data_IF_923266078582
#
_entry.id   IF_923266078582
#
_cell.length_a   1.000
_cell.length_b   1.000
_cell.length_c   1.000
_cell.angle_alpha   90.00
_cell.angle_beta   90.00
_cell.angle_gamma   90.00
#
_symmetry.space_group_name_H-M   'P 1'
#
loop_
_entity.id
_entity.type
_entity.pdbx_description
1 polymer ?
#
# COMPACT_ATOMS: atom_id res chain seq x y z
N UNK A 1 -10.03 -6.41 -7.19
CA UNK A 1 -10.67 -6.27 -6.09
C UNK A 1 -12.25 -5.64 -6.73
N UNK A 2 -13.03 -6.82 -6.36
CA UNK A 2 -14.58 -6.00 -6.29
C UNK A 2 -14.45 -4.88 -5.71
N UNK A 3 -15.47 -3.67 -6.46
CA UNK A 3 -15.60 -2.43 -5.90
C UNK A 3 -16.51 -2.51 -4.64
N UNK A 4 -17.16 -3.38 -4.98
CA UNK A 4 -18.61 -3.33 -4.20
C UNK A 4 -18.05 -3.83 -2.49
N UNK A 5 -17.36 -4.55 -2.57
CA UNK A 5 -16.72 -4.95 -1.16
C UNK A 5 -16.09 -4.54 -0.92
N UNK A 6 -15.33 -3.67 -1.31
CA UNK A 6 -14.37 -2.67 -0.70
C UNK A 6 -15.54 -1.54 -0.53
N UNK A 7 -16.24 -1.02 -0.90
CA UNK A 7 -16.97 -0.08 0.02
C UNK A 7 -17.65 -0.60 1.40
N UNK A 8 -18.05 -2.03 1.10
CA UNK A 8 -18.64 -2.19 2.35
C UNK A 8 -17.69 -2.17 3.78
N UNK A 9 -16.46 -2.77 3.63
CA UNK A 9 -15.20 -2.77 4.23
C UNK A 9 -14.79 -1.67 4.84
N UNK A 10 -14.84 -0.36 4.03
CA UNK A 10 -14.70 1.14 4.45
C UNK A 10 -16.20 1.53 5.20
N UNK A 11 -17.19 1.33 4.68
CA UNK A 11 -18.28 1.99 5.75
C UNK A 11 -18.68 0.61 7.13
N UNK A 12 -18.13 -0.19 7.39
CA UNK A 12 -17.85 -0.90 7.98
C UNK A 12 -17.02 -0.63 9.31
N UNK A 13 -15.46 -0.22 8.78
CA UNK A 13 -14.09 0.57 9.27
C UNK A 13 -15.36 1.36 9.92
N UNK A 14 -15.24 2.48 9.40
CA UNK A 14 -16.14 4.15 9.58
C UNK A 14 -16.92 4.22 10.71
N UNK A 15 -18.11 3.46 10.48
CA UNK A 15 -18.85 2.56 11.74
C UNK A 15 -18.57 2.54 13.02
N UNK A 16 -17.42 1.52 12.96
CA UNK A 16 -16.25 0.90 14.20
C UNK A 16 -15.30 1.67 14.42
N UNK A 17 -14.87 2.40 13.85
CA UNK A 17 -13.96 3.43 14.06
C UNK A 17 -13.94 4.79 14.25
N UNK A 18 -14.54 5.44 13.45
CA UNK A 18 -14.94 6.84 13.47
C UNK A 18 -16.66 7.30 13.94
N UNK A 19 -17.33 5.96 14.72
CA UNK A 19 -18.79 6.34 14.93
C UNK A 19 -19.57 7.09 14.52
N UNK A 20 -19.68 6.73 12.77
CA UNK A 20 -19.99 7.58 11.85
C UNK A 20 -21.43 6.96 11.50
N UNK A 21 -22.75 7.29 11.44
CA UNK A 21 -23.90 7.18 11.71
C UNK A 21 -24.44 6.74 10.16
N UNK A 22 -25.28 6.04 9.51
CA UNK A 22 -25.87 6.23 8.30
C UNK A 22 -25.72 6.83 7.22
N UNK A 23 -26.21 8.07 8.13
CA UNK A 23 -26.42 9.31 7.25
C UNK A 23 -24.96 9.86 6.03
N UNK A 24 -23.98 9.09 6.87
CA UNK A 24 -22.80 9.33 6.51
C UNK A 24 -22.12 8.88 5.29
N UNK A 25 -22.56 8.27 5.37
CA UNK A 25 -22.75 7.20 3.67
C UNK A 25 -23.56 6.94 2.62
N UNK A 26 -24.62 8.21 2.59
CA UNK A 26 -25.58 8.97 1.99
C UNK A 26 -24.93 8.66 0.68
N UNK A 27 -25.22 8.08 -0.94
CA UNK A 27 -24.80 8.38 -1.99
C UNK A 27 -25.28 9.49 -2.86
N UNK A 28 -24.68 10.42 -3.56
CA UNK A 28 -24.98 11.29 -4.60
C UNK A 28 -25.87 10.53 -5.83
N UNK A 29 -26.27 11.08 -6.23
CA UNK A 29 -27.57 11.08 -7.67
C UNK A 29 -26.70 10.20 -8.65
N UNK A 30 -25.43 10.07 -8.81
CA UNK A 30 -24.58 8.90 -9.70
C UNK A 30 -24.45 7.71 -9.42
N UNK A 31 -25.22 7.68 -8.02
CA UNK A 31 -24.78 6.20 -7.14
C UNK A 31 -23.73 5.32 -7.02
N UNK A 32 -22.37 6.65 -7.19
CA UNK A 32 -21.30 5.82 -7.38
C UNK A 32 -20.15 6.92 -6.04
N UNK A 33 -20.75 8.51 -5.92
CA UNK A 33 -20.07 8.87 -4.93
C UNK A 33 -20.88 9.22 -3.73
N UNK A 34 -19.92 9.45 -2.59
CA UNK A 34 -20.88 9.85 -1.36
C UNK A 34 -21.10 11.12 -1.37
N UNK A 35 -22.52 11.49 -1.05
CA UNK A 35 -22.96 12.97 -1.04
C UNK A 35 -22.21 13.45 -0.19
N UNK A 36 -21.58 13.61 0.87
CA UNK A 36 -21.10 14.05 1.70
C UNK A 36 -19.38 14.62 0.87
N UNK A 37 -18.88 15.41 0.81
CA UNK A 37 -17.49 15.34 0.47
C UNK A 37 -16.12 15.33 1.83
N UNK A 38 -16.62 15.40 2.57
CA UNK A 38 -15.91 14.36 3.75
C UNK A 38 -15.65 12.91 3.68
N UNK A 39 -17.11 12.23 3.87
CA UNK A 39 -17.14 10.90 3.50
C UNK A 39 -16.08 10.45 1.71
N UNK A 40 -16.48 11.37 1.00
CA UNK A 40 -15.50 11.29 -0.24
C UNK A 40 -14.09 10.99 0.13
N UNK A 41 -13.67 12.25 0.62
CA UNK A 41 -11.99 12.43 0.89
C UNK A 41 -11.46 11.43 1.80
N UNK A 42 -12.28 10.76 2.86
CA UNK A 42 -12.25 9.95 3.74
C UNK A 42 -11.90 8.09 3.02
N UNK A 43 -13.24 8.04 2.20
CA UNK A 43 -12.96 7.00 1.02
C UNK A 43 -11.94 7.05 0.22
N UNK A 44 -11.18 8.23 -0.45
CA UNK A 44 -10.26 8.02 -0.72
C UNK A 44 -8.73 7.50 -0.56
N UNK A 45 -8.68 8.63 0.91
CA UNK A 45 -7.82 8.23 1.94
C UNK A 45 -7.77 6.66 2.08
N UNK A 46 -8.48 6.25 2.48
CA UNK A 46 -9.03 4.84 2.76
C UNK A 46 -8.32 3.86 1.75
N UNK A 47 -8.72 3.79 0.64
CA UNK A 47 -8.51 3.00 -0.33
C UNK A 47 -6.96 2.92 -0.46
N UNK A 48 -6.24 4.89 -0.52
CA UNK A 48 -4.70 4.64 -0.66
C UNK A 48 -4.08 3.91 0.27
N UNK A 49 -4.40 4.00 1.82
CA UNK A 49 -3.87 3.06 2.50
C UNK A 49 -4.30 1.74 2.55
N UNK A 50 -4.73 0.78 1.74
CA UNK A 50 -4.35 -0.24 1.09
C UNK A 50 -3.86 -0.99 0.00
N UNK A 51 -3.60 0.20 -1.08
CA UNK A 51 -3.03 0.38 -2.50
C UNK A 51 -1.29 -0.52 -1.45
N UNK A 52 -1.05 -1.85 -2.08
CA UNK A 52 0.36 -2.16 -2.06
C UNK A 52 0.91 -1.39 -2.66
N UNK A 53 1.92 -0.64 -2.18
CA UNK A 53 3.11 -0.01 -3.05
C UNK A 53 3.98 -1.43 -3.69
N UNK A 54 3.97 -1.32 -4.96
CA UNK A 54 5.19 -2.51 -5.64
C UNK A 54 6.63 -1.54 -5.65
N UNK A 55 7.56 -2.08 -4.97
CA UNK A 55 8.68 -1.55 -4.99
C UNK A 55 9.59 -2.95 -6.02
N UNK A 56 10.45 -2.09 -7.07
CA UNK A 56 11.15 -2.89 -7.73
C UNK A 56 12.42 -3.16 -7.23
N UNK A 57 12.99 -4.10 -6.53
CA UNK A 57 14.19 -4.51 -6.06
C UNK A 57 15.22 -4.57 -7.60
N UNK A 58 16.42 -3.68 -6.97
CA UNK A 58 17.10 -4.02 -8.34
C UNK A 58 17.93 -5.50 -8.48
N UNK A 59 18.17 -5.75 -9.38
CA UNK A 59 18.16 -6.99 -9.91
C UNK A 59 19.71 -7.21 -9.44
N UNK A 60 19.60 -8.17 -8.72
CA UNK A 60 20.92 -9.41 -7.97
C UNK A 60 21.78 -9.15 -8.91
N UNK A 61 23.22 -8.56 -9.19
CA UNK A 61 24.11 -8.92 -9.75
C UNK A 61 25.03 -10.21 -8.95
N UNK A 62 24.92 -11.48 -9.51
CA UNK A 62 26.14 -12.19 -9.05
C UNK A 62 26.82 -11.77 -9.45
N UNK A 63 28.42 -11.20 -8.95
CA UNK A 63 29.62 -10.69 -9.09
C UNK A 63 30.20 -11.46 -9.03
N UNK A 64 30.16 -12.57 -10.15
CA UNK A 64 31.18 -13.32 -11.00
C UNK A 64 32.06 -12.90 -12.06
N UNK A 65 33.35 -12.83 -11.41
CA UNK A 65 34.50 -12.16 -12.70
C UNK A 65 34.05 -10.89 -12.34
N UNK A 66 35.38 -10.57 -11.67
CA UNK A 66 36.19 -9.13 -11.40
C UNK A 66 37.81 -8.93 -11.24
N UNK A 67 38.05 -8.78 -12.59
CA UNK A 67 39.12 -8.27 -12.78
C UNK A 67 39.44 -7.13 -12.70
N UNK A 68 39.93 -6.40 -11.62
CA UNK A 68 40.44 -5.28 -11.71
C UNK A 68 39.27 -4.17 -11.27
N UNK A 69 39.34 -3.79 -9.81
CA UNK A 69 38.74 -2.27 -9.35
C UNK A 69 37.81 -3.09 -8.14
N UNK A 70 38.31 -2.83 -7.23
CA UNK A 70 38.42 -2.60 -5.94
C UNK A 70 37.84 -1.53 -5.51
N UNK A 71 36.31 -1.06 -5.47
CA UNK A 71 36.09 0.13 -4.86
C UNK A 71 34.97 -1.02 -4.31
N UNK A 72 34.51 -1.26 -2.59
CA UNK A 72 33.86 -2.08 -2.29
C UNK A 72 32.48 -1.75 -2.06
N UNK A 73 31.66 -1.72 -3.37
CA UNK A 73 30.31 -2.44 -3.28
C UNK A 73 30.06 -3.57 -2.69
N UNK A 74 30.99 -4.41 -0.99
CA UNK A 74 30.22 -5.07 -0.37
C UNK A 74 29.12 -4.92 0.12
N UNK A 75 28.64 -3.42 0.33
CA UNK A 75 28.02 -2.73 1.21
C UNK A 75 26.43 -2.73 0.81
N UNK A 76 26.08 -3.26 -0.29
CA UNK A 76 24.84 -2.88 -0.85
C UNK A 76 23.49 -4.54 -1.04
N UNK A 77 24.57 -5.79 -1.05
CA UNK A 77 23.85 -7.05 -1.12
C UNK A 77 23.56 -7.70 0.20
N UNK A 78 24.45 -7.53 1.07
CA UNK A 78 24.21 -7.91 2.78
C UNK A 78 22.40 -7.47 2.65
N UNK A 79 22.13 -6.23 2.60
CA UNK A 79 20.93 -5.65 3.04
C UNK A 79 19.96 -5.82 2.72
N UNK A 80 19.97 -7.07 1.79
CA UNK A 80 18.73 -6.89 0.52
C UNK A 80 17.36 -7.72 1.73
N UNK A 81 18.35 -8.51 2.12
CA UNK A 81 17.04 -9.16 2.98
C UNK A 81 16.61 -8.54 3.99
N UNK A 82 17.29 -7.93 5.10
CA UNK A 82 17.30 -6.45 6.38
C UNK A 82 16.02 -5.33 5.41
N UNK A 83 16.02 -5.20 4.31
CA UNK A 83 15.20 -4.66 3.91
C UNK A 83 13.61 -4.85 3.03
N UNK A 84 14.03 -5.99 2.58
CA UNK A 84 13.09 -7.39 2.75
C UNK A 84 12.15 -7.20 3.80
N UNK A 85 12.62 -7.76 5.06
CA UNK A 85 12.18 -8.25 6.31
C UNK A 85 11.66 -6.87 6.56
N UNK A 86 12.65 -5.26 6.70
CA UNK A 86 12.09 -4.06 7.13
C UNK A 86 10.75 -3.59 6.57
N UNK A 87 10.69 -4.25 4.74
CA UNK A 87 9.27 -3.64 3.92
C UNK A 87 8.20 -4.56 4.43
N UNK A 88 8.92 -5.51 5.04
CA UNK A 88 7.37 -7.28 5.20
C UNK A 88 6.73 -6.47 6.61
N UNK A 89 7.40 -6.51 7.57
CA UNK A 89 7.36 -6.06 9.06
C UNK A 89 6.57 -4.51 8.82
N UNK A 90 6.58 -3.62 7.59
CA UNK A 90 5.69 -2.45 7.84
C UNK A 90 4.51 -2.77 6.91
N UNK A 91 4.19 -3.75 7.17
CA UNK A 91 3.16 -4.69 6.15
C UNK A 91 3.02 -4.41 4.37
N UNK A 92 4.04 -3.81 3.98
CA UNK A 92 3.90 -3.84 2.82
C UNK A 92 4.49 -5.14 2.23
N UNK A 93 3.77 -5.38 0.71
CA UNK A 93 4.31 -6.41 -0.44
C UNK A 93 5.24 -6.23 -0.81
N UNK A 94 6.21 -7.44 -0.52
CA UNK A 94 7.30 -7.34 -1.42
C UNK A 94 7.00 -8.00 -2.35
N UNK A 95 7.17 -7.63 -3.94
CA UNK A 95 7.05 -8.67 -5.30
C UNK A 95 8.47 -9.23 -5.69
N UNK A 96 8.86 -9.92 -5.74
CA UNK A 96 10.11 -10.66 -6.04
C UNK A 96 10.11 -11.52 -7.55
#
# INVERSE_FOLDING_TARGET
MDTNKMLDQFESFARDVMCWDDDEFRLALDGKSYYWASTGDAWVFWQASRESVEMHMPRRYTIDSFDGIVDSEEGHLVYAADVEAAIEVQGLRVKS
#
